data_IF_591021286308
#
_entry.id   IF_591021286308
#
_cell.length_a   1.000
_cell.length_b   1.000
_cell.length_c   1.000
_cell.angle_alpha   90.00
_cell.angle_beta   90.00
_cell.angle_gamma   90.00
#
_symmetry.space_group_name_H-M   'P 1'
#
loop_
_entity.id
_entity.type
_entity.pdbx_description
1 polymer ?
#
# COMPACT_ATOMS: atom_id res chain seq x y z
N UNK A 1 -3.90 -16.07 -13.98
CA UNK A 1 -3.83 -17.33 -13.90
C UNK A 1 -4.84 -18.15 -12.92
N UNK A 2 -4.58 -17.72 -11.31
CA UNK A 2 -5.82 -18.30 -10.43
C UNK A 2 -7.18 -17.45 -10.79
N UNK A 3 -7.40 -15.93 -11.12
CA UNK A 3 -8.88 -15.91 -11.49
C UNK A 3 -9.56 -16.11 -12.84
N UNK A 4 -8.62 -16.91 -13.67
CA UNK A 4 -8.73 -17.44 -14.83
C UNK A 4 -9.66 -18.86 -14.23
N UNK A 5 -9.26 -19.93 -12.93
CA UNK A 5 -9.54 -21.06 -12.89
C UNK A 5 -10.52 -20.87 -11.83
N UNK A 6 -10.77 -19.39 -11.28
CA UNK A 6 -11.85 -19.44 -10.54
C UNK A 6 -13.09 -18.79 -11.60
N UNK A 7 -12.82 -18.76 -12.84
CA UNK A 7 -13.71 -18.40 -14.05
C UNK A 7 -14.70 -19.76 -14.41
N UNK A 8 -13.55 -20.81 -14.38
CA UNK A 8 -13.53 -21.98 -14.61
C UNK A 8 -14.37 -23.00 -13.76
N UNK A 9 -14.74 -22.46 -13.18
CA UNK A 9 -15.44 -23.52 -11.39
C UNK A 9 -14.31 -24.28 -10.83
N UNK A 10 -12.73 -23.66 -11.16
CA UNK A 10 -11.62 -24.67 -10.51
C UNK A 10 -11.26 -24.18 -9.04
N UNK A 11 -11.72 -23.92 -8.12
CA UNK A 11 -11.87 -23.42 -7.03
C UNK A 11 -10.69 -23.17 -6.57
N UNK A 12 -10.23 -25.40 -6.50
CA UNK A 12 -8.74 -25.46 -5.71
C UNK A 12 -8.08 -25.08 -6.56
N UNK A 13 -7.28 -25.00 -7.70
CA UNK A 13 -6.18 -24.74 -8.26
C UNK A 13 -6.65 -23.05 -8.20
N UNK A 14 -7.25 -22.41 -8.70
CA UNK A 14 -7.81 -21.25 -8.46
C UNK A 14 -6.70 -20.69 -6.71
N UNK A 15 -7.66 -20.94 -5.53
CA UNK A 15 -6.71 -20.57 -4.57
C UNK A 15 -5.67 -21.02 -4.55
N UNK A 16 -5.00 -22.18 -4.81
CA UNK A 16 -3.46 -22.54 -4.73
C UNK A 16 -2.65 -21.50 -5.21
N UNK A 17 -3.00 -21.13 -6.55
CA UNK A 17 -2.01 -20.05 -7.15
C UNK A 17 -2.51 -18.85 -6.29
N UNK A 18 -3.66 -18.24 -5.83
CA UNK A 18 -3.77 -16.77 -5.14
C UNK A 18 -3.16 -17.09 -3.92
N UNK A 19 -3.02 -17.84 -3.11
CA UNK A 19 -2.44 -18.43 -2.14
C UNK A 19 -0.63 -18.23 -2.06
N UNK A 20 -0.22 -18.66 -3.30
CA UNK A 20 1.08 -18.53 -3.57
C UNK A 20 1.43 -16.98 -3.52
N UNK A 21 0.74 -16.56 -4.93
CA UNK A 21 0.63 -14.93 -5.23
C UNK A 21 1.25 -13.94 -3.67
N UNK A 22 0.00 -14.25 -2.51
CA UNK A 22 -0.30 -13.15 -1.67
C UNK A 22 1.39 -13.33 -0.59
N UNK A 23 2.02 -14.03 -0.71
CA UNK A 23 3.34 -14.39 -0.24
C UNK A 23 4.24 -13.27 -0.85
N UNK A 24 4.35 -13.29 -2.53
CA UNK A 24 4.99 -12.43 -2.87
C UNK A 24 4.49 -11.11 -2.98
N UNK A 25 3.00 -10.37 -2.97
CA UNK A 25 2.69 -9.60 -2.65
C UNK A 25 3.09 -8.93 -1.60
N UNK A 26 2.83 -9.55 -0.19
CA UNK A 26 3.74 -9.42 1.09
C UNK A 26 4.86 -9.00 1.61
N UNK A 27 5.88 -9.48 0.48
CA UNK A 27 7.06 -8.49 0.16
C UNK A 27 7.62 -7.99 -0.40
N UNK A 28 6.57 -7.24 -1.47
CA UNK A 28 6.78 -5.71 -2.57
C UNK A 28 6.02 -4.71 -0.99
N UNK A 29 6.88 -3.43 -1.33
CA UNK A 29 6.35 -2.09 -0.27
C UNK A 29 5.19 -1.80 -1.56
N UNK A 30 4.51 -2.17 -2.34
CA UNK A 30 3.34 -1.91 -3.11
C UNK A 30 2.05 -2.14 -2.41
N UNK A 31 1.54 -1.07 -1.57
CA UNK A 31 -0.08 -1.05 -0.94
C UNK A 31 -1.11 -1.91 -2.09
N UNK A 32 -0.82 -0.92 -3.41
CA UNK A 32 -1.81 -0.99 -4.11
C UNK A 32 -2.04 -2.77 -4.66
N UNK A 33 -1.25 -3.31 -4.88
CA UNK A 33 -0.82 -5.00 -5.10
C UNK A 33 -1.53 -5.50 -3.87
N UNK A 34 -0.95 -5.06 -2.60
CA UNK A 34 -1.90 -5.95 -0.67
C UNK A 34 -2.97 -5.36 -1.20
N UNK A 35 -3.62 -4.20 -1.57
CA UNK A 35 -4.90 -4.27 -1.69
C UNK A 35 -5.61 -5.14 -2.49
N UNK A 36 -5.31 -5.46 -3.43
CA UNK A 36 -5.94 -6.15 -4.45
C UNK A 36 -5.81 -7.17 -4.34
N UNK A 37 -4.76 -7.93 -3.80
CA UNK A 37 -4.56 -9.07 -3.59
C UNK A 37 -5.50 -9.85 -2.06
N UNK A 38 -5.75 -8.21 -1.17
CA UNK A 38 -6.59 -9.14 0.06
C UNK A 38 -8.15 -8.74 -0.36
N UNK A 39 -8.35 -8.17 -1.41
CA UNK A 39 -9.92 -8.47 -1.71
C UNK A 39 -10.15 -9.14 -2.94
N UNK A 40 -8.86 -10.14 -3.12
CA UNK A 40 -9.37 -11.42 -4.26
C UNK A 40 -9.62 -12.67 -3.00
N UNK A 41 -8.71 -12.62 -2.04
CA UNK A 41 -8.56 -13.52 -1.24
C UNK A 41 -9.89 -13.76 -0.07
N UNK A 42 -10.23 -12.28 0.13
CA UNK A 42 -11.56 -12.37 0.66
C UNK A 42 -12.87 -12.95 -0.12
N UNK A 43 -13.09 -12.46 -1.64
CA UNK A 43 -13.72 -12.78 -2.08
C UNK A 43 -13.62 -14.51 -2.11
N UNK A 44 -12.32 -14.82 -2.70
CA UNK A 44 -12.01 -16.51 -2.72
C UNK A 44 -12.80 -17.67 -1.26
N UNK A 45 -12.55 -16.62 -0.30
CA UNK A 45 -12.78 -17.10 1.24
C UNK A 45 -14.11 -17.08 1.01
N UNK A 46 -15.00 -16.02 0.37
CA UNK A 46 -16.47 -16.01 0.52
C UNK A 46 -16.88 -17.46 -0.46
N UNK A 47 -16.32 -17.39 -1.48
CA UNK A 47 -16.97 -18.27 -2.80
C UNK A 47 -17.04 -19.98 -1.73
N UNK A 48 -15.79 -20.26 -0.83
CA UNK A 48 -15.86 -20.99 -0.62
C UNK A 48 -16.36 -21.63 0.97
N UNK A 49 -17.66 -20.36 1.18
CA UNK A 49 -17.91 -20.63 2.58
C UNK A 49 -17.19 -20.38 3.76
N UNK A 50 -15.88 -19.65 3.77
CA UNK A 50 -15.05 -19.84 4.84
C UNK A 50 -15.49 -18.54 5.66
N UNK A 51 -15.91 -18.34 6.38
CA UNK A 51 -16.39 -17.05 6.87
C UNK A 51 -14.94 -16.83 7.71
N UNK A 52 -14.38 -17.76 8.68
CA UNK A 52 -12.96 -17.46 9.11
C UNK A 52 -11.83 -16.74 8.27
N UNK A 53 -11.57 -17.44 7.29
CA UNK A 53 -11.07 -17.00 5.99
C UNK A 53 -11.10 -15.57 5.38
N UNK A 54 -12.11 -15.38 5.16
CA UNK A 54 -13.53 -14.33 4.86
C UNK A 54 -12.89 -13.08 5.69
N UNK A 55 -13.43 -13.33 7.19
CA UNK A 55 -12.81 -11.95 8.26
C UNK A 55 -11.41 -11.41 8.46
N UNK A 56 -10.34 -12.86 8.56
CA UNK A 56 -9.47 -12.38 7.87
C UNK A 56 -8.75 -11.47 6.92
N UNK A 57 -8.95 -11.88 6.12
CA UNK A 57 -8.98 -11.05 5.00
C UNK A 57 -9.60 -9.73 4.45
N UNK A 58 -9.94 -9.67 5.28
CA UNK A 58 -11.23 -8.14 5.31
C UNK A 58 -10.52 -7.49 6.42
N UNK A 59 -10.06 -8.13 7.60
CA UNK A 59 -9.45 -7.35 8.66
C UNK A 59 -8.33 -7.18 7.95
N UNK A 60 -7.54 -7.64 7.04
CA UNK A 60 -5.95 -6.97 6.58
C UNK A 60 -6.46 -5.88 5.62
N UNK A 61 -7.83 -5.80 4.77
CA UNK A 61 -7.96 -5.45 3.71
C UNK A 61 -8.09 -3.91 4.42
N UNK A 62 -8.88 -3.67 5.29
CA UNK A 62 -8.98 -2.72 6.00
C UNK A 62 -7.41 -2.24 6.87
N UNK A 63 -6.86 -2.89 6.76
CA UNK A 63 -5.38 -2.51 7.55
C UNK A 63 -5.12 -1.28 6.94
N UNK A 64 -4.68 -1.65 5.64
CA UNK A 64 -4.20 -1.64 4.07
C UNK A 64 -4.70 0.20 3.97
N UNK A 65 -6.03 -0.43 3.77
CA UNK A 65 -6.99 0.60 3.18
C UNK A 65 -6.30 1.82 4.78
N UNK A 66 -6.60 2.30 5.49
CA UNK A 66 -6.03 2.94 6.76
C UNK A 66 -5.01 3.20 6.22
N UNK A 67 -3.96 2.63 5.95
CA UNK A 67 -2.38 2.83 5.55
C UNK A 67 -2.51 4.13 4.55
N UNK A 68 -3.37 3.46 3.53
CA UNK A 68 -3.69 4.65 2.48
C UNK A 68 -4.15 5.70 2.57
N UNK A 69 -5.42 5.59 3.50
CA UNK A 69 -5.76 7.03 3.94
C UNK A 69 -4.94 8.05 4.67
N UNK A 70 -4.53 7.28 5.58
CA UNK A 70 -3.33 8.13 6.21
C UNK A 70 -2.21 8.50 5.75
N UNK A 71 -1.37 7.87 4.60
CA UNK A 71 -0.31 8.49 4.12
C UNK A 71 -0.96 9.51 2.88
N UNK A 72 -2.43 9.31 2.66
CA UNK A 72 -2.77 10.36 1.43
C UNK A 72 -2.76 11.95 2.08
N UNK A 73 -3.44 11.26 3.46
CA UNK A 73 -4.02 12.62 4.46
C UNK A 73 -2.63 13.57 4.58
N UNK A 74 -1.21 12.70 5.10
CA UNK A 74 -0.51 13.31 5.47
C UNK A 74 0.49 13.87 4.29
N UNK A 75 0.38 13.50 3.15
CA UNK A 75 0.93 13.79 1.81
C UNK A 75 0.32 15.39 1.46
N UNK A 76 -1.32 15.43 1.29
CA UNK A 76 -2.07 16.78 0.79
C UNK A 76 -1.74 17.89 1.82
N UNK A 77 -1.67 16.95 3.73
CA UNK A 77 -1.02 18.52 4.25
C UNK A 77 -0.06 18.58 4.47
N UNK A 78 1.05 18.66 3.64
CA UNK A 78 2.98 18.35 3.96
C UNK A 78 2.65 20.26 3.56
N UNK A 79 3.46 21.01 4.25
CA UNK A 79 3.57 22.33 4.58
C UNK A 79 4.09 22.79 3.23
N UNK A 80 5.26 22.01 2.48
CA UNK A 80 5.73 22.19 1.03
C UNK A 80 4.82 22.32 0.47
N UNK A 81 3.46 21.77 0.29
CA UNK A 81 2.33 22.25 -0.73
C UNK A 81 1.82 23.84 -0.54
N UNK A 82 2.09 24.62 0.68
CA UNK A 82 1.95 25.96 0.47
C UNK A 82 2.90 27.05 -0.58
N UNK A 83 3.81 26.12 -1.32
CA UNK A 83 4.76 27.21 -2.44
C UNK A 83 3.95 26.90 -3.41
N UNK A 84 3.30 26.32 -3.49
CA UNK A 84 2.10 26.27 -4.72
C UNK A 84 1.44 27.22 -5.20
N UNK A 85 0.81 27.64 -4.01
CA UNK A 85 -0.10 29.05 -4.15
C UNK A 85 0.56 30.28 -4.06
N UNK A 86 2.22 30.16 -3.63
CA UNK A 86 3.07 31.57 -3.29
C UNK A 86 3.50 32.38 -4.50
N UNK A 87 2.58 33.46 -4.93
CA UNK A 87 2.87 34.09 -6.45
C UNK A 87 3.18 35.12 -6.11
N UNK A 88 2.99 36.04 -4.47
CA UNK A 88 3.66 37.08 -4.24
C UNK A 88 3.89 36.92 -2.64
N UNK A 89 4.52 38.66 -1.88
CA UNK A 89 5.32 38.15 -0.45
C UNK A 89 6.51 37.31 0.11
N UNK A 90 6.37 37.50 0.80
CA UNK A 90 7.62 37.02 1.66
C UNK A 90 7.46 35.47 1.61
N UNK A 91 8.73 34.60 1.32
CA UNK A 91 8.77 33.36 1.15
C UNK A 91 8.36 32.58 2.56
N UNK A 92 7.12 31.55 2.41
CA UNK A 92 6.56 30.65 3.47
C UNK A 92 7.60 30.07 4.02
N UNK A 93 7.42 29.87 5.82
CA UNK A 93 8.40 29.32 6.48
C UNK A 93 8.12 27.68 6.48
N UNK A 94 8.90 27.01 5.48
CA UNK A 94 8.62 25.74 5.87
C UNK A 94 9.85 25.05 6.62
N UNK A 95 8.80 24.26 7.61
CA UNK A 95 9.74 24.00 9.19
C UNK A 95 10.80 22.41 8.25
N UNK A 96 11.84 22.70 7.87
CA UNK A 96 12.82 21.55 7.11
C UNK A 96 13.10 21.16 8.58
N UNK A 97 12.40 19.99 8.57
CA UNK A 97 12.84 18.89 9.71
C UNK A 97 14.21 18.26 9.37
N UNK A 98 15.26 18.73 9.68
CA UNK A 98 16.49 18.79 10.03
C UNK A 98 17.00 17.51 9.73
N UNK A 99 17.19 16.48 8.73
CA UNK A 99 18.27 15.76 8.40
C UNK A 99 19.24 16.22 7.15
N UNK A 100 19.95 17.04 7.12
CA UNK A 100 21.01 17.47 6.41
C UNK A 100 22.07 15.98 6.97
N UNK A 101 22.36 15.39 6.20
CA UNK A 101 23.27 14.72 5.28
C UNK A 101 23.64 15.46 5.15
N UNK A 102 25.25 15.70 5.76
CA UNK A 102 26.15 16.40 5.60
C UNK A 102 27.38 15.61 4.68
N UNK A 103 27.31 16.01 3.87
CA UNK A 103 28.49 16.39 2.85
C UNK A 103 29.57 16.98 3.02
N UNK A 104 30.57 16.71 3.74
CA UNK A 104 31.64 17.27 3.82
C UNK A 104 32.41 16.31 4.85
N UNK A 105 33.30 15.12 3.93
CA UNK A 105 34.38 15.84 3.75
C UNK A 105 35.33 15.06 2.60
N UNK A 106 35.71 16.48 1.79
CA UNK A 106 36.86 16.08 1.11
C UNK A 106 38.16 16.19 1.92
N UNK A 107 39.15 15.30 1.93
CA UNK A 107 40.03 15.58 2.70
C UNK A 107 41.41 14.43 1.89
N UNK A 108 42.16 14.95 0.47
CA UNK A 108 43.20 14.65 0.62
C UNK A 108 45.00 14.02 1.63
N UNK A 109 44.84 12.53 1.17
CA UNK A 109 46.72 12.33 1.24
C UNK A 109 46.38 11.57 0.30
#
# INVERSE_FOLDING_TARGET
>A
MGQIHLNEQNTSEGHKMISAAIHIANRLPDIGIQLWATALLKGVANLRGDTQEETRWFTEHDRFSKIVIHEHMRAISAPEHSLIEWLDGPLPEIQSSNTVASTSDTNLL
#
